data_IF_437279254447
#
_entry.id   IF_437279254447
#
_cell.length_a   1.000
_cell.length_b   1.000
_cell.length_c   1.000
_cell.angle_alpha   90.00
_cell.angle_beta   90.00
_cell.angle_gamma   90.00
#
_symmetry.space_group_name_H-M   'P 1'
#
loop_
_entity.id
_entity.type
_entity.pdbx_description
1 polymer ?
#
# COMPACT_ATOMS: atom_id res chain seq x y z
N UNK A 1 45.86 -8.92 -73.80
CA UNK A 1 44.77 -8.53 -73.13
C UNK A 1 44.72 -9.99 -71.68
N UNK A 2 45.63 -10.26 -70.58
CA UNK A 2 45.47 -11.49 -70.06
C UNK A 2 44.23 -11.05 -69.04
N UNK A 3 43.24 -11.93 -68.92
CA UNK A 3 42.06 -11.67 -67.67
C UNK A 3 42.36 -11.42 -66.38
N UNK A 4 41.12 -11.13 -65.58
CA UNK A 4 41.19 -10.81 -63.90
C UNK A 4 39.69 -10.81 -64.00
N UNK A 5 39.41 -12.16 -63.68
CA UNK A 5 38.17 -12.55 -63.19
C UNK A 5 38.13 -13.05 -61.78
N UNK A 6 37.55 -11.72 -60.64
CA UNK A 6 37.15 -11.70 -59.34
C UNK A 6 36.21 -13.20 -59.15
N UNK A 7 36.48 -14.33 -58.28
CA UNK A 7 35.76 -14.73 -58.07
C UNK A 7 35.43 -14.63 -56.28
N UNK A 8 34.59 -14.28 -56.21
CA UNK A 8 34.17 -14.16 -54.53
C UNK A 8 33.46 -15.58 -53.66
N UNK A 9 34.31 -16.05 -53.16
CA UNK A 9 33.72 -16.59 -52.39
C UNK A 9 33.14 -15.81 -51.05
N UNK A 10 31.39 -16.34 -51.33
CA UNK A 10 30.49 -16.12 -50.67
C UNK A 10 30.30 -17.15 -49.49
N UNK A 11 31.09 -17.50 -48.59
CA UNK A 11 30.97 -18.26 -47.57
C UNK A 11 29.62 -18.29 -47.02
N UNK A 12 29.12 -19.32 -47.27
CA UNK A 12 27.40 -19.63 -47.00
C UNK A 12 27.86 -20.19 -45.19
N UNK A 13 27.55 -18.99 -44.07
CA UNK A 13 27.62 -19.04 -43.13
C UNK A 13 26.25 -19.69 -42.52
N UNK A 14 26.42 -21.49 -42.51
CA UNK A 14 24.85 -21.95 -41.81
C UNK A 14 24.96 -21.07 -40.58
N UNK A 15 23.72 -20.40 -41.17
CA UNK A 15 22.36 -19.97 -39.55
C UNK A 15 22.38 -21.36 -39.11
N UNK A 16 22.50 -21.32 -37.95
CA UNK A 16 21.92 -22.28 -36.82
C UNK A 16 20.74 -21.95 -36.33
N UNK A 17 19.39 -22.66 -37.21
CA UNK A 17 18.41 -21.85 -36.24
C UNK A 17 17.80 -23.03 -35.35
N UNK A 18 17.16 -22.18 -34.40
CA UNK A 18 16.83 -22.78 -33.16
C UNK A 18 15.57 -24.34 -33.55
N UNK A 19 15.75 -24.94 -32.30
CA UNK A 19 14.98 -26.01 -32.66
C UNK A 19 13.84 -25.88 -32.01
N UNK A 20 12.76 -26.93 -32.77
CA UNK A 20 11.41 -26.38 -32.01
C UNK A 20 11.16 -27.03 -30.69
N UNK A 21 12.16 -28.09 -30.20
CA UNK A 21 11.83 -28.92 -28.80
C UNK A 21 12.97 -27.42 -27.99
N UNK A 22 13.48 -26.79 -28.58
CA UNK A 22 14.34 -26.02 -27.49
C UNK A 22 13.30 -25.02 -27.10
N UNK A 23 12.33 -24.54 -28.12
CA UNK A 23 11.14 -24.06 -27.90
C UNK A 23 10.49 -24.23 -26.62
N UNK A 24 9.71 -25.42 -27.04
CA UNK A 24 8.48 -26.23 -26.03
C UNK A 24 9.27 -26.23 -24.86
N UNK A 25 10.17 -26.68 -24.85
CA UNK A 25 11.00 -26.39 -23.26
C UNK A 25 11.00 -25.35 -22.51
N UNK A 26 11.62 -24.60 -23.34
CA UNK A 26 11.51 -23.08 -22.15
C UNK A 26 10.25 -22.45 -21.84
N UNK A 27 9.03 -22.55 -22.89
CA UNK A 27 7.57 -22.51 -22.87
C UNK A 27 7.01 -22.80 -21.16
N UNK A 28 7.49 -24.45 -21.40
CA UNK A 28 7.18 -25.81 -20.38
C UNK A 28 7.40 -24.63 -19.08
N UNK A 29 9.17 -24.35 -18.99
CA UNK A 29 9.53 -24.41 -17.80
C UNK A 29 8.86 -22.87 -17.26
N UNK A 30 8.57 -21.86 -18.38
CA UNK A 30 8.33 -20.49 -17.62
C UNK A 30 6.24 -20.60 -17.35
N UNK A 31 5.86 -21.63 -18.17
CA UNK A 31 4.59 -21.79 -17.86
C UNK A 31 4.58 -22.51 -16.14
N UNK A 32 5.23 -23.33 -15.82
CA UNK A 32 5.50 -23.84 -14.19
C UNK A 32 5.76 -22.91 -12.99
N UNK A 33 6.97 -21.90 -13.76
CA UNK A 33 7.11 -20.51 -12.23
C UNK A 33 6.14 -19.74 -12.78
N UNK A 34 5.39 -19.57 -13.64
CA UNK A 34 4.24 -18.42 -13.70
C UNK A 34 2.90 -18.76 -12.86
N UNK A 35 2.80 -20.42 -12.40
CA UNK A 35 1.29 -20.96 -11.92
C UNK A 35 1.75 -20.52 -9.91
N UNK A 36 2.91 -20.59 -10.27
CA UNK A 36 3.82 -20.79 -8.39
C UNK A 36 3.95 -19.36 -7.84
N UNK A 37 4.42 -18.46 -8.98
CA UNK A 37 4.87 -16.73 -8.56
C UNK A 37 3.65 -16.07 -8.23
N UNK A 38 2.41 -16.12 -9.62
CA UNK A 38 1.07 -15.19 -8.91
C UNK A 38 0.16 -15.37 -7.56
N UNK A 39 0.15 -16.67 -7.29
CA UNK A 39 -0.79 -16.27 -5.90
C UNK A 39 -0.01 -15.95 -4.55
N UNK A 40 1.43 -15.78 -4.92
CA UNK A 40 2.07 -14.92 -3.57
C UNK A 40 1.66 -13.48 -3.73
N UNK A 41 1.66 -12.70 -4.36
CA UNK A 41 1.85 -11.33 -4.93
C UNK A 41 0.38 -10.84 -3.83
N UNK A 42 -1.16 -11.39 -4.01
CA UNK A 42 -1.99 -10.75 -3.42
C UNK A 42 -1.98 -10.92 -1.94
N UNK A 43 -1.44 -11.67 -1.18
CA UNK A 43 -2.02 -11.59 0.61
C UNK A 43 -0.82 -11.23 0.79
N UNK A 44 0.79 -11.20 0.46
CA UNK A 44 1.92 -10.40 1.25
C UNK A 44 1.34 -9.13 0.88
N UNK A 45 0.72 -8.59 -0.26
CA UNK A 45 0.85 -6.89 -0.37
C UNK A 45 -0.39 -6.61 0.61
N UNK A 46 -1.54 -7.22 0.49
CA UNK A 46 -2.40 -7.04 1.31
C UNK A 46 -2.41 -6.88 2.98
N UNK A 47 -1.57 -7.82 2.98
CA UNK A 47 -0.99 -7.74 5.28
C UNK A 47 -0.05 -6.59 5.38
N UNK A 48 0.80 -6.10 4.28
CA UNK A 48 1.57 -4.96 4.12
C UNK A 48 0.84 -3.61 4.27
N UNK A 49 0.03 -3.44 3.70
CA UNK A 49 -1.56 -2.25 3.66
C UNK A 49 -1.70 -2.40 5.37
N UNK A 50 -2.33 -3.38 5.56
CA UNK A 50 -2.85 -3.29 6.69
C UNK A 50 -2.15 -3.64 7.90
N UNK A 51 -0.77 -3.52 7.73
CA UNK A 51 0.29 -3.18 8.80
C UNK A 51 0.65 -1.87 8.68
N UNK A 52 0.54 -1.19 7.34
CA UNK A 52 0.44 0.27 7.01
C UNK A 52 -0.37 1.00 7.62
N UNK A 53 -1.17 0.60 7.86
CA UNK A 53 -2.50 1.51 8.18
C UNK A 53 -2.69 1.40 10.17
N UNK A 54 -2.03 0.25 10.53
CA UNK A 54 -1.87 0.51 11.77
C UNK A 54 -1.03 0.96 12.24
N UNK A 55 -0.11 1.14 11.32
CA UNK A 55 1.24 1.67 12.11
C UNK A 55 0.88 3.32 12.08
N UNK A 56 0.04 3.91 11.06
CA UNK A 56 -0.36 4.86 10.74
C UNK A 56 -1.50 5.46 12.02
N UNK A 57 -2.14 4.57 12.15
CA UNK A 57 -3.36 4.52 13.21
C UNK A 57 -2.87 4.77 14.55
N UNK A 58 -1.65 4.05 15.07
CA UNK A 58 -1.32 4.45 16.39
C UNK A 58 -0.33 6.20 16.61
N UNK A 59 0.02 5.90 15.19
CA UNK A 59 1.03 7.60 15.02
C UNK A 59 -0.48 8.85 15.15
N UNK A 60 -1.74 8.37 14.66
CA UNK A 60 -3.14 8.97 14.98
C UNK A 60 -3.38 8.81 16.14
N UNK A 61 -3.44 8.21 17.02
CA UNK A 61 -4.20 7.72 18.52
C UNK A 61 -2.64 8.47 19.02
N UNK A 62 -1.69 8.39 19.35
CA UNK A 62 -1.16 9.38 19.86
C UNK A 62 -0.81 10.58 19.76
N UNK A 63 -1.42 10.74 18.50
CA UNK A 63 -1.16 12.58 18.06
C UNK A 63 -2.59 13.21 18.36
N UNK A 64 -3.21 12.58 18.87
CA UNK A 64 -4.97 12.77 19.33
C UNK A 64 -4.96 12.84 20.82
N UNK A 65 -4.62 11.85 21.14
CA UNK A 65 -4.15 11.57 22.70
C UNK A 65 -3.12 13.29 23.26
N UNK A 66 -2.22 13.26 22.31
CA UNK A 66 -1.43 14.93 22.59
C UNK A 66 -2.20 16.18 22.31
N UNK A 67 -3.20 16.13 21.60
CA UNK A 67 -4.09 17.23 21.09
C UNK A 67 -5.11 17.36 22.44
N UNK A 68 -5.39 15.84 23.41
CA UNK A 68 -6.35 16.49 24.15
C UNK A 68 -5.17 16.58 25.41
N UNK A 69 -4.22 16.19 25.94
CA UNK A 69 -3.66 16.70 26.32
C UNK A 69 -3.01 17.98 26.65
N UNK A 70 -2.49 18.72 25.56
CA UNK A 70 -2.45 20.23 25.33
C UNK A 70 -3.36 21.26 25.43
N UNK A 71 -5.06 20.50 25.67
CA UNK A 71 -5.92 21.16 25.50
C UNK A 71 -6.85 21.44 24.29
N UNK A 72 -6.36 21.04 23.05
CA UNK A 72 -6.34 21.58 21.46
C UNK A 72 -8.09 20.82 21.16
N UNK A 73 -8.05 19.73 21.87
CA UNK A 73 -9.54 18.94 21.64
C UNK A 73 -9.88 18.67 22.77
N UNK A 74 -11.33 18.97 23.22
CA UNK A 74 -12.31 18.84 24.52
C UNK A 74 -12.63 17.73 24.14
N UNK A 75 -12.85 17.17 25.00
CA UNK A 75 -13.55 15.51 25.59
C UNK A 75 -14.75 16.35 25.29
N UNK A 76 -15.65 15.03 24.86
CA UNK A 76 -17.38 14.88 24.59
C UNK A 76 -17.50 14.83 25.95
N UNK A 77 -18.87 15.43 26.57
CA UNK A 77 -19.43 15.46 27.66
C UNK A 77 -19.93 14.04 28.22
N UNK A 78 -20.13 13.67 29.48
CA UNK A 78 -20.18 12.05 30.02
C UNK A 78 -21.73 11.78 29.03
N UNK A 79 -21.35 10.89 28.82
CA UNK A 79 -22.93 9.92 27.86
C UNK A 79 -22.82 10.90 26.66
N UNK A 80 -22.37 11.74 26.11
CA UNK A 80 -22.51 11.84 24.59
C UNK A 80 -22.17 10.90 23.81
N UNK A 81 -22.31 10.93 23.00
CA UNK A 81 -22.06 9.96 21.50
C UNK A 81 -20.24 10.49 21.62
N UNK A 82 -19.54 9.45 21.19
CA UNK A 82 -17.70 9.77 21.12
C UNK A 82 -17.63 10.81 20.16
N UNK A 83 -16.79 11.75 20.22
CA UNK A 83 -16.04 12.58 19.62
C UNK A 83 -15.39 11.86 18.39
N UNK A 84 -15.88 12.82 16.72
CA UNK A 84 -15.56 11.55 15.72
C UNK A 84 -14.98 12.59 14.92
N UNK A 85 -13.79 12.71 14.86
CA UNK A 85 -12.65 13.04 14.09
C UNK A 85 -12.05 12.63 12.62
N UNK A 86 -12.45 13.50 11.88
CA UNK A 86 -12.18 13.14 10.44
C UNK A 86 -10.50 13.52 9.42
N UNK A 87 -9.41 12.46 9.54
CA UNK A 87 -8.35 13.27 9.46
C UNK A 87 -8.10 13.39 7.75
N UNK A 88 -7.55 14.68 7.93
CA UNK A 88 -7.60 15.39 6.00
C UNK A 88 -9.13 16.31 6.25
N UNK A 89 -9.65 16.22 7.69
CA UNK A 89 -10.91 17.01 7.33
C UNK A 89 -10.40 18.32 7.58
N UNK A 90 -11.49 19.80 7.55
CA UNK A 90 -11.22 21.08 7.44
C UNK A 90 -11.70 21.28 9.39
N UNK A 91 -12.46 20.95 10.18
CA UNK A 91 -12.66 21.39 11.16
C UNK A 91 -11.67 21.38 12.30
N UNK A 92 -11.42 21.95 13.44
CA UNK A 92 -10.28 22.54 14.29
C UNK A 92 -9.67 21.36 15.43
N UNK A 93 -10.46 20.09 15.02
CA UNK A 93 -10.30 19.26 15.97
C UNK A 93 -9.13 18.35 14.94
N UNK A 94 -9.74 18.12 13.45
CA UNK A 94 -8.46 17.51 12.30
C UNK A 94 -7.81 18.10 12.20
N UNK A 95 -7.82 20.19 12.12
CA UNK A 95 -6.53 20.56 11.79
C UNK A 95 -5.56 20.53 13.07
N UNK A 96 -6.30 20.07 14.21
CA UNK A 96 -4.75 20.17 15.39
C UNK A 96 -4.47 19.00 15.48
N UNK A 97 -5.24 17.79 15.27
CA UNK A 97 -4.12 16.69 15.23
C UNK A 97 -3.45 16.48 13.89
N UNK A 98 -4.00 17.31 12.20
CA UNK A 98 -3.11 17.45 11.31
C UNK A 98 -1.62 17.89 11.77
N UNK A 99 -1.42 18.98 12.62
CA UNK A 99 -0.39 19.78 12.82
C UNK A 99 0.80 18.68 13.71
N UNK A 100 0.30 17.78 14.02
CA UNK A 100 0.77 17.01 15.06
C UNK A 100 1.47 15.29 14.18
N UNK A 101 0.90 15.71 13.06
CA UNK A 101 0.88 14.61 11.82
C UNK A 101 1.85 15.31 11.11
N UNK A 102 3.50 14.00 10.56
CA UNK A 102 4.02 14.36 9.50
C UNK A 102 3.78 14.46 8.34
N UNK A 103 2.73 14.88 7.69
CA UNK A 103 1.64 14.58 6.66
C UNK A 103 0.08 13.76 6.90
N UNK A 104 -0.59 13.60 6.36
CA UNK A 104 -2.15 13.12 6.45
C UNK A 104 -2.31 12.02 5.43
N UNK A 105 -2.15 10.87 6.26
CA UNK A 105 -2.16 9.22 6.05
C UNK A 105 -3.52 9.11 5.34
N UNK A 106 -3.33 8.63 4.65
CA UNK A 106 -4.45 7.70 3.57
C UNK A 106 -5.02 6.01 4.10
N UNK A 107 -5.60 5.50 4.04
CA UNK A 107 -5.92 4.38 4.39
C UNK A 107 -5.86 3.35 3.20
N UNK A 108 -5.36 2.40 3.18
CA UNK A 108 -4.79 1.19 1.76
C UNK A 108 -5.50 0.18 2.19
N UNK A 109 -5.68 -0.13 3.25
CA UNK A 109 -6.05 -1.62 3.37
C UNK A 109 -7.93 -2.08 3.39
N UNK A 110 -8.41 -1.05 3.00
CA UNK A 110 -9.84 -0.90 2.80
C UNK A 110 -9.91 -0.29 1.37
N UNK A 111 -10.77 -0.94 0.46
CA UNK A 111 -10.75 0.16 -0.62
C UNK A 111 -12.14 0.66 -0.88
N UNK A 112 -11.85 1.65 -1.42
CA UNK A 112 -12.81 2.93 -1.12
C UNK A 112 -13.00 3.85 -0.16
N UNK A 113 -11.87 3.73 0.95
CA UNK A 113 -11.88 4.79 2.16
C UNK A 113 -11.05 5.53 1.53
N UNK A 114 -11.06 6.81 2.17
CA UNK A 114 -9.79 8.18 1.46
C UNK A 114 -9.36 8.69 3.00
N UNK A 115 -10.25 8.02 4.13
CA UNK A 115 -9.55 9.08 5.55
C UNK A 115 -9.91 7.91 6.42
N UNK A 116 -8.83 7.85 7.61
CA UNK A 116 -8.75 7.63 8.87
C UNK A 116 -10.30 8.83 9.62
N UNK A 117 -11.26 7.58 10.77
CA UNK A 117 -11.71 8.17 11.13
C UNK A 117 -11.82 7.45 12.96
N UNK A 118 -11.36 9.06 13.87
CA UNK A 118 -11.06 8.77 15.29
C UNK A 118 -12.01 8.87 15.74
N UNK A 119 -12.54 8.15 16.96
CA UNK A 119 -13.39 8.37 17.72
C UNK A 119 -12.90 8.31 18.95
N UNK A 120 -13.27 9.13 19.79
CA UNK A 120 -12.88 9.70 21.03
C UNK A 120 -13.81 9.89 22.33
N UNK A 121 -14.34 9.00 23.33
CA UNK A 121 -14.89 8.97 24.12
C UNK A 121 -14.70 9.90 25.31
N UNK A 122 -15.75 9.86 26.59
CA UNK A 122 -15.88 10.91 27.25
C UNK A 122 -14.57 10.63 28.43
N UNK A 123 -14.13 9.42 28.39
CA UNK A 123 -12.98 8.76 29.28
C UNK A 123 -11.52 9.24 28.99
N UNK A 124 -11.68 9.39 27.12
CA UNK A 124 -10.49 9.48 26.15
C UNK A 124 -9.77 8.55 25.97
N UNK A 125 -10.86 7.37 25.58
CA UNK A 125 -10.52 6.00 24.91
C UNK A 125 -10.59 6.73 23.76
N UNK A 126 -9.22 6.18 22.89
CA UNK A 126 -9.04 6.71 21.17
C UNK A 126 -9.24 5.44 20.69
N UNK A 127 -9.99 5.65 19.37
CA UNK A 127 -10.04 4.51 18.63
C UNK A 127 -10.21 4.84 17.23
N UNK A 128 -9.28 4.44 16.40
CA UNK A 128 -9.11 4.71 15.16
C UNK A 128 -9.72 3.78 13.65
N UNK A 129 -9.98 4.06 12.67
CA UNK A 129 -10.84 3.28 11.90
C UNK A 129 -10.45 3.47 10.53
N UNK A 130 -10.31 2.36 9.53
CA UNK A 130 -10.50 2.70 8.32
C UNK A 130 -11.94 2.52 8.10
N UNK A 131 -12.59 3.11 7.56
CA UNK A 131 -14.31 3.08 6.88
C UNK A 131 -15.00 2.27 8.05
N UNK A 132 -15.17 1.11 8.36
CA UNK A 132 -16.04 0.07 9.63
C UNK A 132 -14.86 -0.50 10.40
N UNK A 133 -13.43 -1.14 9.43
CA UNK A 133 -12.71 -1.75 10.50
C UNK A 133 -11.67 -0.88 11.48
N UNK A 134 -11.93 -1.39 12.51
CA UNK A 134 -11.20 -0.85 13.42
C UNK A 134 -9.60 -1.18 13.65
N UNK A 135 -8.26 -0.16 13.27
CA UNK A 135 -7.29 -0.66 13.12
C UNK A 135 -6.53 -0.31 14.38
N UNK A 136 -7.17 0.54 15.30
CA UNK A 136 -6.62 1.47 16.68
C UNK A 136 -7.63 1.20 17.81
N UNK A 137 -7.85 0.40 19.26
CA UNK A 137 -6.69 -0.38 19.64
C UNK A 137 -6.47 -1.70 18.83
N UNK A 138 -5.22 -2.53 18.20
CA UNK A 138 -4.70 -3.62 17.19
C UNK A 138 -5.24 -4.39 17.91
N UNK A 139 -6.48 -5.37 16.82
CA UNK A 139 -6.98 -6.41 17.23
C UNK A 139 -5.99 -7.45 17.87
#
# INVERSE_FOLDING_TARGET
>A
MRRLFMKNNLKNKKKKGFTLIELIIVIAIIAIIAVIAIPRFGSATQNARRNSDIANAKNIANAVTMAIAEGDITLPAAAASPLQITIGGSDANATAVANLLQGTPTPESVDGVTAFTVNVTDTGDVTVLAGTTVLFPAP
#
